data_IF_497864465785
#
_entry.id   IF_497864465785
#
_cell.length_a   1.000
_cell.length_b   1.000
_cell.length_c   1.000
_cell.angle_alpha   90.00
_cell.angle_beta   90.00
_cell.angle_gamma   90.00
#
_symmetry.space_group_name_H-M   'P 1'
#
loop_
_entity.id
_entity.type
_entity.pdbx_description
1 polymer ?
#
# COMPACT_ATOMS: atom_id res chain seq x y z
N UNK A 1 -23.73 1.63 4.24
CA UNK A 1 -23.93 0.21 5.67
C UNK A 1 -24.84 -0.46 5.13
N UNK A 2 -25.16 -1.62 6.08
CA UNK A 2 -25.93 -2.84 5.56
C UNK A 2 -26.76 -3.15 6.93
N UNK A 3 -28.11 -3.40 6.85
CA UNK A 3 -28.96 -3.32 8.62
C UNK A 3 -29.67 -4.76 8.12
N UNK A 4 -29.51 -6.00 8.92
CA UNK A 4 -30.13 -7.17 8.76
C UNK A 4 -31.23 -6.85 9.27
N UNK A 5 -32.29 -7.58 9.09
CA UNK A 5 -33.54 -8.05 9.74
C UNK A 5 -33.54 -9.54 9.73
N UNK A 6 -33.36 -9.82 10.86
CA UNK A 6 -33.61 -11.58 10.78
C UNK A 6 -35.10 -11.93 11.64
N UNK A 7 -35.73 -12.58 10.68
CA UNK A 7 -36.98 -13.29 11.22
C UNK A 7 -36.98 -14.76 11.20
N UNK A 8 -37.39 -15.21 12.96
CA UNK A 8 -37.05 -16.75 13.13
C UNK A 8 -38.65 -16.96 13.64
N UNK A 9 -39.12 -17.94 12.70
CA UNK A 9 -40.33 -18.40 12.57
C UNK A 9 -40.38 -20.05 13.27
N UNK A 10 -40.60 -20.26 14.68
CA UNK A 10 -39.93 -21.77 15.48
C UNK A 10 -42.20 -21.62 15.41
N UNK A 11 -42.39 -23.17 14.95
CA UNK A 11 -43.89 -23.48 15.36
C UNK A 11 -43.50 -24.41 16.77
N UNK A 12 -44.42 -23.97 17.69
CA UNK A 12 -44.83 -24.69 18.92
C UNK A 12 -45.02 -25.81 18.72
N UNK A 13 -44.11 -27.14 19.26
CA UNK A 13 -44.56 -28.48 19.34
C UNK A 13 -44.33 -29.14 17.89
N UNK A 14 -43.51 -28.50 17.00
CA UNK A 14 -43.32 -28.96 15.90
C UNK A 14 -42.04 -29.93 15.86
N UNK A 15 -41.72 -31.19 15.16
CA UNK A 15 -39.96 -31.63 15.31
C UNK A 15 -39.21 -30.74 13.61
N UNK A 16 -39.87 -29.45 13.40
CA UNK A 16 -38.81 -29.28 12.09
C UNK A 16 -38.28 -27.85 12.95
N UNK A 17 -36.65 -27.40 12.12
CA UNK A 17 -35.79 -26.90 12.47
C UNK A 17 -36.55 -25.40 12.15
N UNK A 18 -36.45 -24.30 13.23
CA UNK A 18 -36.73 -23.21 13.12
C UNK A 18 -36.67 -22.38 11.92
N UNK A 19 -37.65 -22.08 10.98
CA UNK A 19 -36.96 -21.03 10.18
C UNK A 19 -36.58 -19.92 10.37
N UNK A 20 -35.33 -19.62 9.83
CA UNK A 20 -34.42 -18.38 9.59
C UNK A 20 -34.57 -17.63 8.06
N UNK A 21 -35.21 -16.40 8.39
CA UNK A 21 -34.95 -15.68 7.08
C UNK A 21 -34.53 -14.27 7.17
N UNK A 22 -33.38 -14.04 6.69
CA UNK A 22 -32.41 -12.79 6.28
C UNK A 22 -32.56 -11.90 5.61
N UNK A 23 -33.27 -10.68 5.79
CA UNK A 23 -32.81 -10.04 5.01
C UNK A 23 -31.96 -8.22 5.08
N UNK A 24 -31.64 -8.46 3.73
CA UNK A 24 -30.77 -6.97 3.90
C UNK A 24 -31.05 -5.64 3.55
N UNK A 25 -30.77 -4.71 4.16
CA UNK A 25 -31.27 -3.25 4.18
C UNK A 25 -30.58 -2.44 3.99
N UNK A 26 -29.84 -1.73 2.65
CA UNK A 26 -29.24 -0.83 2.88
C UNK A 26 -29.76 0.55 3.49
N UNK A 27 -28.52 0.99 4.25
CA UNK A 27 -29.12 2.08 5.86
C UNK A 27 -28.31 3.02 5.63
N UNK A 28 -27.26 2.80 4.68
CA UNK A 28 -26.42 4.10 4.97
C UNK A 28 -25.67 4.52 3.10
N UNK A 29 -25.52 5.81 2.92
CA UNK A 29 -24.85 6.45 2.05
C UNK A 29 -23.50 6.57 1.75
N UNK A 30 -22.88 6.47 3.15
CA UNK A 30 -21.53 6.31 3.19
C UNK A 30 -20.91 5.13 3.05
N UNK A 31 -19.87 5.31 2.60
CA UNK A 31 -18.78 4.20 1.80
C UNK A 31 -17.39 4.53 2.63
N UNK A 32 -16.94 3.37 3.54
CA UNK A 32 -15.99 3.44 4.46
C UNK A 32 -15.21 1.84 3.67
N UNK A 33 -13.57 2.67 3.34
CA UNK A 33 -12.54 1.72 2.89
C UNK A 33 -11.36 2.02 3.53
N UNK A 34 -10.44 0.78 3.71
CA UNK A 34 -8.99 0.63 3.89
C UNK A 34 -8.63 0.16 3.20
N UNK A 35 -7.01 0.69 2.53
CA UNK A 35 -6.66 0.25 1.43
C UNK A 35 -5.51 0.07 1.99
N UNK A 36 -4.99 -1.10 1.52
CA UNK A 36 -2.92 -1.02 1.41
C UNK A 36 -2.25 -0.89 0.16
N UNK A 37 -1.17 -0.39 -0.33
CA UNK A 37 -0.81 -0.48 -1.32
C UNK A 37 0.77 -0.28 -1.44
N UNK A 38 1.47 -1.01 -2.17
CA UNK A 38 2.77 -1.26 -3.08
C UNK A 38 3.10 -0.47 -3.47
N UNK A 39 4.08 0.86 -3.20
CA UNK A 39 4.61 1.72 -4.34
C UNK A 39 6.16 1.82 -4.23
N UNK A 40 6.53 1.56 -5.23
CA UNK A 40 8.02 1.10 -5.62
C UNK A 40 8.59 2.19 -6.56
N UNK A 41 7.28 2.92 -7.71
CA UNK A 41 8.03 3.82 -8.60
C UNK A 41 7.04 4.60 -9.24
N UNK A 42 6.90 5.34 -9.96
CA UNK A 42 6.09 6.57 -10.31
C UNK A 42 4.70 5.81 -11.06
N UNK A 43 4.32 4.48 -11.65
CA UNK A 43 3.81 3.72 -12.31
C UNK A 43 2.75 3.04 -11.18
N UNK A 44 3.34 2.73 -9.77
CA UNK A 44 2.52 2.38 -8.81
C UNK A 44 1.49 3.37 -8.07
N UNK A 45 2.47 4.75 -8.18
CA UNK A 45 1.49 6.20 -7.55
C UNK A 45 0.62 6.58 -8.42
N UNK A 46 0.34 6.41 -10.42
CA UNK A 46 -0.52 6.52 -10.76
C UNK A 46 -1.36 5.53 -10.72
N UNK A 47 -1.08 4.36 -10.64
CA UNK A 47 -2.10 3.36 -10.39
C UNK A 47 -3.36 3.56 -9.19
N UNK A 48 -2.61 4.01 -8.12
CA UNK A 48 -3.01 4.32 -6.71
C UNK A 48 -3.98 5.41 -6.92
N UNK A 49 -3.48 6.64 -7.38
CA UNK A 49 -4.01 7.92 -7.56
C UNK A 49 -5.72 7.45 -8.53
N UNK A 50 -5.46 6.44 -9.75
CA UNK A 50 -6.48 6.07 -10.52
C UNK A 50 -7.32 5.17 -9.84
N UNK A 51 -6.89 4.45 -9.17
CA UNK A 51 -7.73 3.67 -8.12
C UNK A 51 -8.76 4.68 -7.17
N UNK A 52 -8.41 6.02 -6.55
CA UNK A 52 -8.67 6.94 -5.65
C UNK A 52 -10.10 7.16 -6.25
N UNK A 53 -9.07 7.56 -7.79
CA UNK A 53 -10.31 8.41 -8.85
C UNK A 53 -11.68 7.70 -9.29
N UNK A 54 -11.47 6.86 -9.47
CA UNK A 54 -12.63 5.19 -9.67
C UNK A 54 -13.66 5.31 -8.64
N UNK A 55 -13.81 5.52 -7.02
CA UNK A 55 -14.62 5.29 -6.61
C UNK A 55 -15.91 6.32 -7.14
N UNK A 56 -17.34 6.06 -7.19
CA UNK A 56 -18.01 6.63 -7.97
C UNK A 56 -18.97 7.92 -7.15
N UNK A 57 -18.65 7.70 -5.47
CA UNK A 57 -19.52 8.57 -4.62
C UNK A 57 -18.37 9.09 -3.71
N UNK A 58 -17.28 10.13 -4.31
CA UNK A 58 -15.92 10.76 -3.12
C UNK A 58 -16.65 11.19 -1.74
N UNK A 59 -17.81 11.95 -2.38
CA UNK A 59 -18.21 12.98 -1.36
C UNK A 59 -19.04 12.29 0.08
N UNK A 60 -19.35 11.12 -0.15
CA UNK A 60 -19.89 10.06 0.97
C UNK A 60 -18.95 9.07 0.84
N UNK A 61 -17.88 9.27 0.57
CA UNK A 61 -16.62 8.21 0.47
C UNK A 61 -15.45 8.43 1.33
N UNK A 62 -14.93 7.72 2.80
CA UNK A 62 -14.01 7.44 3.18
C UNK A 62 -12.95 6.40 3.65
N UNK A 63 -12.06 7.20 2.67
CA UNK A 63 -10.64 6.21 2.60
C UNK A 63 -9.62 6.32 3.73
N UNK A 64 -9.23 5.10 4.43
CA UNK A 64 -8.01 4.95 5.51
C UNK A 64 -6.91 4.45 4.04
N UNK A 65 -5.93 4.74 3.85
CA UNK A 65 -5.25 4.33 3.14
C UNK A 65 -3.51 3.88 3.98
N UNK A 66 -2.85 3.27 3.97
CA UNK A 66 -1.87 2.89 3.59
C UNK A 66 -0.61 2.59 2.83
N UNK A 67 0.42 3.17 2.60
CA UNK A 67 1.51 3.12 1.94
C UNK A 67 2.67 1.84 2.14
N UNK A 68 3.10 1.19 1.36
CA UNK A 68 4.69 0.63 1.94
C UNK A 68 5.44 0.71 0.34
N UNK A 69 6.74 0.59 0.46
CA UNK A 69 7.74 0.95 -0.21
C UNK A 69 8.59 1.45 -0.07
N UNK A 70 9.23 1.93 -1.43
CA UNK A 70 10.23 3.03 -1.56
C UNK A 70 10.46 3.85 -2.56
N UNK A 71 10.33 5.13 -3.09
CA UNK A 71 10.30 5.76 -3.93
C UNK A 71 11.20 6.93 -3.69
N UNK A 72 11.54 7.21 -4.95
CA UNK A 72 12.36 9.16 -5.23
C UNK A 72 11.58 9.62 -4.72
N UNK A 73 12.27 10.98 -4.78
CA UNK A 73 11.85 12.61 -4.40
C UNK A 73 10.86 13.06 -5.12
N UNK A 74 11.03 12.53 -6.65
CA UNK A 74 10.47 13.17 -7.77
C UNK A 74 8.54 12.32 -7.45
N UNK A 75 8.92 10.87 -7.30
CA UNK A 75 7.55 9.98 -7.41
C UNK A 75 6.92 10.54 -5.98
N UNK A 76 7.72 10.77 -4.56
CA UNK A 76 6.83 11.33 -3.78
C UNK A 76 6.55 12.45 -3.93
N UNK A 77 6.31 13.31 -4.78
CA UNK A 77 6.14 14.58 -4.93
C UNK A 77 4.74 14.46 -5.72
N UNK A 78 4.59 13.49 -6.68
CA UNK A 78 3.58 13.20 -7.51
C UNK A 78 2.49 12.41 -6.65
N UNK A 79 3.07 11.91 -6.03
CA UNK A 79 2.05 11.22 -5.25
C UNK A 79 1.32 12.33 -4.19
N UNK A 80 2.19 13.05 -3.26
CA UNK A 80 1.92 14.73 -2.13
C UNK A 80 0.78 15.34 -3.33
N UNK A 81 1.28 15.68 -4.42
CA UNK A 81 0.55 16.44 -5.43
C UNK A 81 -1.05 15.49 -5.62
N UNK A 82 -0.72 14.70 -6.21
CA UNK A 82 -1.90 13.69 -6.82
C UNK A 82 -3.20 14.01 -5.23
N UNK A 83 -2.55 13.44 -3.77
CA UNK A 83 -3.40 13.11 -2.98
C UNK A 83 -3.77 14.68 -2.37
N UNK A 84 -2.87 15.65 -2.55
CA UNK A 84 -3.92 17.01 -2.16
C UNK A 84 -4.84 17.60 -3.45
N UNK A 85 -5.34 17.05 -4.37
CA UNK A 85 -5.76 17.52 -5.98
C UNK A 85 -6.97 16.46 -5.42
N UNK A 86 -6.78 15.21 -4.70
CA UNK A 86 -8.40 14.35 -4.17
C UNK A 86 -8.69 14.54 -3.41
N UNK A 87 -7.83 14.78 -2.11
CA UNK A 87 -8.77 15.02 -0.64
C UNK A 87 -9.76 15.91 -0.47
N UNK A 88 -9.99 17.18 -1.34
CA UNK A 88 -10.85 17.81 -0.60
C UNK A 88 -12.05 17.06 -1.43
N UNK A 89 -12.04 16.42 -2.77
CA UNK A 89 -13.49 15.54 -3.14
C UNK A 89 -13.74 14.53 -2.20
N UNK A 90 -13.14 13.70 -1.27
CA UNK A 90 -13.41 12.89 -0.69
C UNK A 90 -14.38 13.24 0.69
N UNK A 91 -15.04 12.97 1.13
CA UNK A 91 -16.11 13.17 2.48
C UNK A 91 -14.50 12.44 3.74
N UNK A 92 -13.62 11.95 3.31
CA UNK A 92 -11.97 11.98 4.18
C UNK A 92 -11.26 11.27 3.25
N UNK A 93 -10.37 11.65 3.64
CA UNK A 93 -9.32 10.72 2.86
C UNK A 93 -7.60 10.87 3.55
N UNK A 94 -7.54 10.00 4.58
CA UNK A 94 -6.03 10.11 5.63
C UNK A 94 -5.39 8.94 5.59
N UNK A 95 -4.11 9.04 6.17
CA UNK A 95 -2.87 7.63 6.01
C UNK A 95 -3.79 6.74 7.66
N UNK A 96 -3.22 5.68 7.22
CA UNK A 96 -3.50 4.69 8.67
C UNK A 96 -1.68 4.73 9.15
N UNK A 97 -1.71 5.54 10.05
CA UNK A 97 -0.05 5.90 10.53
C UNK A 97 0.36 4.87 10.70
N UNK A 98 -0.07 3.60 11.38
CA UNK A 98 0.53 2.70 12.28
C UNK A 98 1.17 1.57 11.08
N UNK A 99 0.46 1.87 9.59
CA UNK A 99 0.96 0.75 8.58
C UNK A 99 1.20 1.46 7.35
N UNK A 100 1.79 2.68 7.92
CA UNK A 100 2.42 3.04 6.52
C UNK A 100 4.07 2.97 7.51
N UNK A 101 4.79 2.41 5.68
CA UNK A 101 5.88 2.04 5.87
C UNK A 101 6.34 2.90 4.38
N UNK A 102 6.33 3.79 3.71
CA UNK A 102 6.78 4.09 2.60
C UNK A 102 8.48 5.20 3.08
N UNK A 103 9.17 5.02 2.13
CA UNK A 103 10.22 5.44 2.73
C UNK A 103 10.72 6.03 1.50
N UNK A 104 12.17 7.73 0.97
CA UNK A 104 12.31 7.73 0.66
C UNK A 104 13.77 6.65 -0.46
N UNK A 105 13.48 6.44 -1.09
CA UNK A 105 14.77 5.25 -1.92
C UNK A 105 16.37 6.12 -1.94
N UNK A 106 16.87 5.23 -1.11
CA UNK A 106 18.48 6.31 -0.86
C UNK A 106 18.90 6.57 -3.00
N UNK A 107 19.70 7.55 -2.46
CA UNK A 107 20.62 8.39 -3.78
C UNK A 107 21.82 7.24 -3.84
N UNK A 108 22.41 7.33 -5.14
CA UNK A 108 23.55 6.46 -4.71
C UNK A 108 24.82 6.91 -3.94
N UNK A 109 24.57 8.38 -3.51
CA UNK A 109 25.46 8.93 -2.37
C UNK A 109 25.31 8.59 -1.15
N UNK A 110 23.68 8.35 -0.81
CA UNK A 110 23.33 7.65 0.45
C UNK A 110 24.20 5.98 0.77
N UNK A 111 23.86 5.39 -0.42
CA UNK A 111 24.84 4.37 -0.50
C UNK A 111 26.13 4.40 0.08
N UNK A 112 26.52 5.39 -0.60
CA UNK A 112 28.19 5.31 -1.11
C UNK A 112 28.81 5.47 0.33
N UNK A 113 27.88 6.46 1.44
CA UNK A 113 27.99 6.98 2.46
C UNK A 113 27.87 5.80 4.02
N UNK A 114 27.04 4.96 3.24
CA UNK A 114 26.34 3.51 4.22
C UNK A 114 26.95 3.13 4.80
N UNK A 115 27.98 3.18 5.79
CA UNK A 115 28.89 2.46 6.58
C UNK A 115 28.74 1.33 7.48
N UNK A 116 28.20 0.37 6.56
CA UNK A 116 28.04 -1.12 7.11
C UNK A 116 28.80 -1.93 7.30
N UNK A 117 29.15 -2.43 8.56
CA UNK A 117 29.82 -3.38 9.18
C UNK A 117 29.88 -4.44 8.49
N UNK A 118 30.54 -5.62 8.19
CA UNK A 118 30.74 -7.04 8.56
C UNK A 118 29.73 -7.76 7.57
N UNK A 119 28.88 -8.35 7.32
CA UNK A 119 28.19 -9.50 6.60
C UNK A 119 26.95 -7.95 5.73
N UNK A 120 27.12 -7.52 6.14
CA UNK A 120 25.73 -5.98 5.78
C UNK A 120 26.32 -5.18 4.62
N UNK A 121 28.12 -4.72 5.07
CA UNK A 121 28.93 -4.37 3.99
C UNK A 121 29.08 -5.13 2.78
N UNK A 122 29.44 -6.24 3.40
CA UNK A 122 29.68 -7.14 2.17
C UNK A 122 28.40 -7.27 0.92
N UNK A 123 26.93 -7.44 1.60
CA UNK A 123 25.95 -7.43 0.86
C UNK A 123 25.82 -6.27 0.28
N UNK A 124 26.18 -4.79 0.64
CA UNK A 124 25.65 -4.19 0.18
C UNK A 124 26.62 -3.51 -1.07
N UNK A 125 28.03 -3.55 -0.81
CA UNK A 125 29.26 -3.75 -2.10
C UNK A 125 28.50 -4.66 -3.46
N UNK A 126 27.85 -5.83 -2.86
CA UNK A 126 28.04 -6.82 -3.66
C UNK A 126 26.32 -6.64 -5.14
N UNK A 127 25.37 -5.96 -4.31
CA UNK A 127 23.76 -5.65 -4.85
C UNK A 127 24.45 -4.35 -5.60
N UNK A 128 25.39 -2.97 -5.07
CA UNK A 128 25.66 -2.21 -5.98
C UNK A 128 26.27 -2.38 -7.03
N UNK A 129 27.67 -3.49 -7.18
CA UNK A 129 28.11 -4.02 -7.96
C UNK A 129 27.05 -4.58 -8.98
N UNK A 130 26.34 -5.21 -8.51
CA UNK A 130 25.20 -6.04 -9.64
C UNK A 130 24.44 -5.25 -10.13
N UNK A 131 23.55 -3.89 -9.75
CA UNK A 131 23.04 -2.88 -9.85
C UNK A 131 23.72 -1.76 -11.17
N UNK A 132 25.08 -1.99 -11.02
CA UNK A 132 25.92 -1.20 -12.02
C UNK A 132 26.30 -2.12 -13.45
N UNK A 133 25.65 -3.39 -13.31
CA UNK A 133 26.21 -4.41 -14.81
C UNK A 133 25.14 -3.88 -15.42
N UNK A 134 25.64 -4.07 -16.80
CA UNK A 134 24.40 -3.85 -18.17
C UNK A 134 23.63 -5.07 -17.89
N UNK A 135 22.15 -4.92 -18.54
CA UNK A 135 21.03 -5.90 -18.75
C UNK A 135 21.68 -7.01 -19.41
N UNK A 136 21.74 -8.30 -18.97
CA UNK A 136 21.94 -8.97 -20.43
C UNK A 136 22.90 -10.45 -20.06
N UNK A 137 23.81 -10.30 -18.41
CA UNK A 137 24.22 -12.09 -18.44
C UNK A 137 23.52 -12.79 -17.80
N UNK A 138 23.70 -13.91 -17.98
CA UNK A 138 22.47 -14.90 -17.83
C UNK A 138 22.55 -15.73 -16.43
N UNK A 139 22.65 -15.25 -15.58
CA UNK A 139 23.00 -15.08 -13.82
C UNK A 139 22.62 -14.30 -13.10
N UNK A 140 22.58 -13.19 -13.47
CA UNK A 140 22.10 -12.18 -12.70
C UNK A 140 20.65 -11.63 -12.23
N UNK A 141 20.04 -11.79 -11.39
CA UNK A 141 18.46 -11.16 -10.81
C UNK A 141 18.20 -9.85 -12.00
N UNK A 142 17.10 -10.29 -12.11
CA UNK A 142 16.35 -9.09 -12.59
C UNK A 142 16.72 -7.67 -12.35
N UNK A 143 16.63 -6.43 -12.80
CA UNK A 143 17.49 -5.26 -12.58
C UNK A 143 16.71 -4.59 -11.48
N UNK A 144 15.49 -4.94 -11.39
CA UNK A 144 14.23 -4.51 -10.19
C UNK A 144 14.69 -5.09 -8.76
N UNK A 145 14.81 -6.17 -9.03
CA UNK A 145 15.07 -7.16 -7.79
C UNK A 145 16.14 -6.94 -7.05
N UNK A 146 17.35 -6.52 -7.85
CA UNK A 146 18.50 -6.24 -7.31
C UNK A 146 18.47 -4.50 -6.02
N UNK A 147 17.39 -3.26 -7.32
CA UNK A 147 17.18 -2.53 -6.95
C UNK A 147 16.66 -2.49 -5.16
N UNK A 148 15.19 -3.36 -5.35
CA UNK A 148 14.66 -3.67 -4.12
C UNK A 148 15.01 -4.30 -3.04
N UNK A 149 16.14 -4.80 -3.37
CA UNK A 149 17.33 -5.45 -1.58
C UNK A 149 17.94 -4.44 -1.86
N UNK A 150 18.46 -3.60 -2.31
CA UNK A 150 19.38 -2.41 -2.10
C UNK A 150 18.47 -1.52 -1.18
N UNK A 151 17.11 -0.90 -1.39
CA UNK A 151 16.09 -0.70 -0.88
C UNK A 151 15.99 -0.82 0.44
N UNK A 152 15.83 -2.17 0.62
CA UNK A 152 15.40 -2.86 1.79
C UNK A 152 16.43 -2.96 2.63
N UNK A 153 17.82 -2.98 2.09
CA UNK A 153 18.96 -3.08 3.00
C UNK A 153 19.09 -1.94 3.61
N UNK A 154 18.93 -0.90 3.10
CA UNK A 154 19.19 0.59 3.34
C UNK A 154 18.43 1.14 4.16
N UNK A 155 16.99 0.99 4.44
CA UNK A 155 15.81 0.87 5.31
C UNK A 155 16.02 -0.11 6.59
N UNK A 156 16.48 -1.34 6.31
CA UNK A 156 16.92 -2.09 7.81
C UNK A 156 18.13 -1.43 8.72
N UNK A 157 19.18 -1.10 7.71
CA UNK A 157 20.04 -0.50 8.01
C UNK A 157 20.34 1.22 8.79
N UNK A 158 18.63 1.85 8.56
CA UNK A 158 18.24 3.13 9.67
C UNK A 158 17.79 2.78 10.73
N UNK A 159 16.98 1.43 11.00
CA UNK A 159 16.48 1.22 12.05
C UNK A 159 17.14 0.56 12.88
N UNK A 160 18.15 1.14 13.43
CA UNK A 160 19.30 0.97 13.91
C UNK A 160 19.43 2.48 14.97
#
# INVERSE_FOLDING_TARGET
GVALTVAVTKQPHSPEPSRVEVHEHQVGTWTFDAVEWDVNDASDVEAFLAFLSAYPNKAETVVKYALQGSVDMSTMQQLDAGLADLAPVFGALYERQRLMDLSLAPSDEDLAQCELGGYAGHALAELSELAAQPPGTSRTPERDTVHDALRLLFRLAQQR
#
